data_IF_755509054739
#
_entry.id   IF_755509054739
#
_cell.length_a   1.000
_cell.length_b   1.000
_cell.length_c   1.000
_cell.angle_alpha   90.00
_cell.angle_beta   90.00
_cell.angle_gamma   90.00
#
_symmetry.space_group_name_H-M   'P 1'
#
loop_
_entity.id
_entity.type
_entity.pdbx_description
1 polymer ?
#
# COMPACT_ATOMS: atom_id res chain seq x y z
N UNK A 1 2.58 -21.35 11.97
CA UNK A 1 2.37 -20.02 12.27
C UNK A 1 3.60 -20.17 13.15
N UNK A 2 4.96 -20.15 12.75
CA UNK A 2 6.25 -20.22 13.26
C UNK A 2 7.55 -19.46 12.60
N UNK A 3 7.41 -19.34 11.18
CA UNK A 3 8.17 -18.68 10.73
C UNK A 3 8.85 -17.25 10.69
N UNK A 4 7.62 -16.35 10.83
CA UNK A 4 8.16 -15.40 11.41
C UNK A 4 8.47 -14.90 12.85
N UNK A 5 8.34 -16.29 13.65
CA UNK A 5 9.01 -15.99 15.36
C UNK A 5 10.27 -16.57 15.04
N UNK A 6 10.69 -17.03 14.33
CA UNK A 6 11.63 -17.66 13.81
C UNK A 6 12.77 -16.63 13.22
N UNK A 7 12.06 -15.77 12.32
CA UNK A 7 12.77 -14.32 11.30
C UNK A 7 13.29 -15.70 10.30
N UNK A 8 12.79 -16.35 10.10
CA UNK A 8 13.09 -17.05 9.02
C UNK A 8 12.54 -17.19 7.40
N UNK A 9 13.51 -16.33 7.03
CA UNK A 9 13.05 -15.21 5.57
C UNK A 9 12.46 -16.36 4.33
N UNK A 10 13.06 -17.33 4.40
CA UNK A 10 13.39 -18.23 3.10
C UNK A 10 11.83 -19.21 2.65
N UNK A 11 11.27 -19.87 4.07
CA UNK A 11 10.08 -20.47 5.01
C UNK A 11 9.07 -19.54 4.77
N UNK A 12 9.09 -18.37 5.38
CA UNK A 12 8.31 -17.27 4.79
C UNK A 12 7.85 -17.19 3.57
N UNK A 13 8.79 -16.64 2.55
CA UNK A 13 8.87 -16.52 1.73
C UNK A 13 8.58 -17.31 0.18
N UNK A 14 8.65 -18.38 0.67
CA UNK A 14 8.56 -19.68 -0.21
C UNK A 14 6.36 -20.04 -0.34
N UNK A 15 5.97 -19.43 1.26
CA UNK A 15 4.23 -19.68 1.44
C UNK A 15 3.71 -18.10 1.04
N UNK A 16 4.43 -16.71 1.08
CA UNK A 16 4.11 -15.53 1.25
C UNK A 16 3.96 -15.44 -0.61
N UNK A 17 4.69 -15.89 -1.28
CA UNK A 17 4.87 -15.76 -2.42
C UNK A 17 3.86 -16.39 -3.09
N UNK A 18 3.06 -16.94 -2.39
CA UNK A 18 1.38 -17.86 -3.30
C UNK A 18 0.57 -17.00 -2.61
N UNK A 19 0.03 -15.61 -1.99
CA UNK A 19 -0.58 -14.33 -1.44
C UNK A 19 -0.14 -13.28 -2.58
N UNK A 20 1.20 -13.33 -2.86
CA UNK A 20 1.48 -12.04 -3.88
C UNK A 20 1.74 -12.13 -5.11
N UNK A 21 1.77 -13.51 -5.39
CA UNK A 21 1.68 -13.70 -6.55
C UNK A 21 0.00 -14.10 -7.42
N UNK A 22 -0.63 -13.76 -7.59
CA UNK A 22 -2.33 -14.08 -8.14
C UNK A 22 -1.89 -15.25 -9.33
N UNK A 23 -2.29 -16.68 -8.15
CA UNK A 23 -2.43 -17.86 -8.57
C UNK A 23 -2.98 -18.62 -9.64
N UNK A 24 -3.16 -17.64 -10.92
CA UNK A 24 -3.38 -17.36 -12.35
C UNK A 24 -2.08 -17.34 -13.35
N UNK A 25 -1.78 -16.51 -13.38
CA UNK A 25 -0.35 -16.01 -13.99
C UNK A 25 0.42 -14.84 -13.34
N UNK A 26 1.76 -15.29 -13.49
CA UNK A 26 2.91 -14.15 -13.20
C UNK A 26 2.65 -13.08 -13.37
N UNK A 27 1.62 -12.70 -14.12
CA UNK A 27 0.99 -11.31 -15.02
C UNK A 27 0.06 -10.56 -14.49
N UNK A 28 -0.72 -11.36 -13.58
CA UNK A 28 -2.37 -10.98 -13.27
C UNK A 28 -1.89 -9.99 -12.32
N UNK A 29 -2.47 -8.84 -11.83
CA UNK A 29 -2.03 -7.53 -11.33
C UNK A 29 -3.65 -8.48 -9.91
N UNK A 30 -3.31 -7.68 -8.78
CA UNK A 30 -4.38 -8.07 -7.64
C UNK A 30 -5.58 -7.78 -8.21
N UNK A 31 -7.00 -7.91 -7.68
CA UNK A 31 -8.30 -7.20 -7.32
C UNK A 31 -8.10 -6.05 -6.64
N UNK A 32 -7.22 -5.80 -5.66
CA UNK A 32 -7.08 -4.87 -4.98
C UNK A 32 -6.36 -5.20 -4.23
N UNK A 33 -5.61 -3.75 -3.58
CA UNK A 33 -4.56 -3.88 -2.99
C UNK A 33 -4.87 -3.49 -1.35
N UNK A 34 -4.60 -4.08 -0.38
CA UNK A 34 -5.40 -3.32 0.94
C UNK A 34 -4.36 -2.35 1.57
N UNK A 35 -4.46 -1.48 1.77
CA UNK A 35 -3.85 -0.21 2.53
C UNK A 35 -4.09 0.65 4.28
N UNK A 36 -3.13 0.62 5.22
CA UNK A 36 -3.91 1.14 6.64
C UNK A 36 -2.97 2.53 5.95
N UNK A 37 -3.38 3.75 6.50
CA UNK A 37 -2.90 4.42 7.14
C UNK A 37 -2.75 5.14 8.62
N UNK A 38 -1.97 5.24 8.94
CA UNK A 38 -1.54 5.82 10.51
C UNK A 38 -1.38 7.09 10.55
N UNK A 39 -1.78 8.06 11.26
CA UNK A 39 -1.46 9.28 11.43
C UNK A 39 -1.54 9.21 13.02
N UNK A 40 -0.48 9.89 14.04
CA UNK A 40 -0.52 10.09 14.69
C UNK A 40 -0.45 10.99 15.02
N UNK A 41 -1.78 11.71 15.43
CA UNK A 41 -2.59 13.04 16.03
C UNK A 41 -1.73 13.46 17.28
N UNK A 42 -1.38 14.27 18.18
CA UNK A 42 -0.96 14.95 19.18
C UNK A 42 -2.16 15.34 19.86
N UNK A 43 -3.48 15.48 19.32
CA UNK A 43 -4.58 16.21 20.11
C UNK A 43 -5.90 15.07 19.92
N UNK A 44 -5.91 15.06 18.85
CA UNK A 44 -7.35 13.89 18.72
C UNK A 44 -7.11 12.23 18.60
N UNK A 45 -5.87 11.77 18.98
CA UNK A 45 -5.81 10.08 19.06
C UNK A 45 -5.01 9.59 17.91
N UNK A 46 -5.32 8.12 17.95
CA UNK A 46 -4.49 7.89 16.39
C UNK A 46 -5.59 7.74 15.11
N UNK A 47 -5.57 8.02 14.32
CA UNK A 47 -6.14 7.94 12.60
C UNK A 47 -5.95 6.70 12.18
N UNK A 48 -6.69 6.14 11.91
CA UNK A 48 -6.77 4.88 11.02
C UNK A 48 -7.60 4.96 9.91
N UNK A 49 -6.82 5.00 8.89
CA UNK A 49 -7.85 5.00 7.19
C UNK A 49 -7.35 3.24 6.71
N UNK A 50 -8.65 2.75 6.72
CA UNK A 50 -8.46 1.37 5.72
C UNK A 50 -8.99 1.77 4.53
N UNK A 51 -8.48 1.45 3.38
CA UNK A 51 -9.36 1.19 2.21
C UNK A 51 -8.42 0.23 1.60
N UNK A 52 -9.84 -0.05 0.30
CA UNK A 52 -8.92 -1.03 -0.71
C UNK A 52 -8.93 -0.22 -2.08
N UNK A 53 -7.88 -0.29 -2.73
CA UNK A 53 -7.24 0.23 -3.78
C UNK A 53 -6.80 -0.58 -4.90
N UNK A 54 -7.80 -0.48 -6.32
CA UNK A 54 -7.65 -1.49 -7.31
C UNK A 54 -6.46 -1.17 -7.99
N UNK A 55 -5.57 -2.27 -8.26
CA UNK A 55 -3.78 -1.67 -8.96
C UNK A 55 -3.86 -0.57 -9.80
N UNK A 56 -5.32 -0.70 -10.83
CA UNK A 56 -5.51 0.49 -11.78
C UNK A 56 -6.71 0.94 -11.79
N UNK A 57 -6.42 2.19 -12.65
CA UNK A 57 -7.76 3.44 -12.75
C UNK A 57 -9.07 2.59 -13.60
N UNK A 58 -10.09 2.76 -13.08
CA UNK A 58 -11.77 2.02 -13.83
C UNK A 58 -11.21 2.58 -14.99
N UNK A 59 -11.46 2.01 -16.27
CA UNK A 59 -10.88 2.72 -17.35
C UNK A 59 -12.84 3.50 -18.09
N UNK A 60 -12.41 4.73 -18.25
CA UNK A 60 -13.32 5.80 -18.53
C UNK A 60 -13.93 5.58 -19.74
N UNK A 61 -12.85 5.20 -20.79
CA UNK A 61 -13.62 4.80 -21.89
C UNK A 61 -13.02 3.19 -22.77
N UNK A 62 -13.76 2.28 -23.36
CA UNK A 62 -13.05 1.03 -24.37
C UNK A 62 -11.42 1.32 -24.52
N UNK A 63 -11.62 2.49 -25.00
CA UNK A 63 -10.28 2.58 -25.84
C UNK A 63 -9.00 3.07 -24.82
N UNK A 64 -9.53 3.87 -23.72
CA UNK A 64 -8.84 4.10 -23.06
C UNK A 64 -7.05 3.66 -22.31
N UNK A 65 -6.63 3.71 -22.34
CA UNK A 65 -5.27 3.11 -21.92
C UNK A 65 -5.16 2.26 -20.76
N UNK A 66 -4.96 1.61 -19.99
CA UNK A 66 -4.91 1.11 -18.84
C UNK A 66 -3.60 2.05 -17.94
N UNK A 67 -4.23 2.74 -16.77
CA UNK A 67 -3.25 3.51 -16.44
C UNK A 67 -3.46 3.35 -14.56
N UNK A 68 -2.27 2.67 -14.28
CA UNK A 68 -1.76 2.28 -12.98
C UNK A 68 -2.22 3.36 -12.03
N UNK A 69 -2.41 3.03 -10.94
CA UNK A 69 -2.68 3.65 -9.51
C UNK A 69 -1.51 4.15 -8.91
N UNK A 70 -1.13 5.03 -8.67
CA UNK A 70 0.46 5.62 -7.59
C UNK A 70 0.07 5.90 -6.29
N UNK A 71 1.04 5.98 -5.64
CA UNK A 71 1.20 6.06 -3.96
C UNK A 71 0.35 7.80 -4.10
N UNK A 72 0.65 8.45 -5.29
CA UNK A 72 -0.10 10.30 -5.48
C UNK A 72 -1.68 9.82 -4.95
N UNK A 73 -1.90 8.63 -5.74
CA UNK A 73 -3.81 8.29 -5.43
C UNK A 73 -4.11 7.78 -4.14
N UNK A 74 -3.48 7.17 -3.55
CA UNK A 74 -3.57 6.77 -2.03
C UNK A 74 -3.59 8.12 -1.00
N UNK A 75 -2.75 9.11 -1.38
CA UNK A 75 -2.53 9.86 -0.74
C UNK A 75 -3.63 11.16 -1.03
N UNK A 76 -4.21 11.74 -2.39
CA UNK A 76 -5.34 12.23 -2.44
C UNK A 76 -6.61 11.54 -2.16
N UNK A 77 -6.80 10.09 -1.76
CA UNK A 77 -7.78 9.59 -1.29
C UNK A 77 -7.77 9.76 0.55
N UNK A 78 -6.96 9.83 0.89
CA UNK A 78 -6.49 10.09 2.27
C UNK A 78 -7.12 11.86 2.39
N UNK A 79 -5.98 12.81 1.45
CA UNK A 79 -6.42 13.97 1.98
C UNK A 79 -8.02 14.43 1.69
N UNK A 80 -8.72 13.88 1.00
CA UNK A 80 -10.01 14.10 0.49
C UNK A 80 -11.27 13.98 2.24
N UNK A 81 -10.30 12.93 3.44
CA UNK A 81 -11.06 13.09 4.18
C UNK A 81 -10.14 13.66 5.65
N UNK A 82 -8.86 13.58 5.20
CA UNK A 82 -7.55 13.88 6.13
C UNK A 82 -7.36 15.61 5.87
N UNK A 83 -7.18 16.50 6.58
CA UNK A 83 -6.02 17.49 5.76
C UNK A 83 -4.48 16.89 5.96
N UNK A 84 -3.82 16.97 4.73
CA UNK A 84 -2.35 17.17 4.94
C UNK A 84 -1.63 18.32 4.82
N UNK A 85 -0.87 18.70 5.42
CA UNK A 85 -0.15 19.99 5.15
C UNK A 85 1.32 19.62 4.04
N UNK A 86 2.55 20.76 4.40
CA UNK A 86 3.60 20.18 3.85
C UNK A 86 4.39 19.83 4.73
N UNK A 87 4.25 20.35 6.10
CA UNK A 87 4.74 19.75 7.60
C UNK A 87 4.52 18.38 7.51
N UNK A 88 3.80 17.62 6.94
CA UNK A 88 3.55 16.22 6.92
C UNK A 88 4.20 15.31 5.86
N UNK A 89 5.09 14.09 6.54
CA UNK A 89 6.09 13.41 5.17
C UNK A 89 4.83 11.86 5.41
N UNK A 90 4.74 11.14 4.64
CA UNK A 90 4.61 10.03 4.18
C UNK A 90 5.69 8.95 4.27
N UNK A 91 5.76 7.93 5.52
CA UNK A 91 6.58 6.97 5.46
C UNK A 91 6.07 5.58 4.87
N UNK A 92 6.79 4.57 4.39
CA UNK A 92 6.53 3.37 3.94
C UNK A 92 7.31 2.71 4.90
N UNK A 93 7.46 1.71 5.64
CA UNK A 93 8.72 1.00 6.04
C UNK A 93 9.77 1.92 6.92
N UNK A 94 9.81 3.47 6.81
CA UNK A 94 10.30 4.14 7.70
C UNK A 94 11.15 5.27 6.45
N UNK A 95 11.09 4.73 5.76
CA UNK A 95 11.56 5.61 3.96
C UNK A 95 10.23 6.19 2.97
N UNK A 96 10.71 7.06 3.04
CA UNK A 96 9.64 8.39 2.04
C UNK A 96 10.20 7.97 0.25
N UNK A 97 9.18 7.83 -0.13
CA UNK A 97 8.96 6.87 -1.28
C UNK A 97 8.57 8.52 -2.47
N UNK A 98 9.08 7.74 -3.72
CA UNK A 98 8.39 8.89 -5.07
C UNK A 98 6.58 8.41 -4.91
N UNK A 99 5.91 9.33 -4.69
CA UNK A 99 4.56 9.78 -5.08
C UNK A 99 4.34 9.31 -6.66
N UNK A 100 4.99 8.56 -7.44
CA UNK A 100 4.76 8.43 -9.19
C UNK A 100 4.83 6.68 -8.94
N UNK A 101 5.35 6.18 -7.76
CA UNK A 101 5.80 4.81 -7.48
C UNK A 101 3.99 4.11 -7.53
N UNK A 102 4.07 2.75 -8.62
CA UNK A 102 2.84 2.25 -8.74
C UNK A 102 2.72 1.52 -7.59
N UNK A 103 1.06 1.29 -6.99
CA UNK A 103 0.55 0.71 -6.01
C UNK A 103 0.60 -1.31 -6.10
N UNK A 104 0.71 -1.17 -7.08
CA UNK A 104 1.01 -2.54 -7.65
C UNK A 104 2.34 -3.31 -7.34
N UNK A 105 3.02 -2.79 -7.48
CA UNK A 105 4.78 -2.70 -6.98
C UNK A 105 5.10 -2.48 -5.46
N UNK A 106 4.34 -1.25 -4.87
CA UNK A 106 4.09 -1.37 -3.44
C UNK A 106 3.95 -2.53 -2.75
N UNK A 107 2.67 -2.62 -3.32
CA UNK A 107 2.30 -4.40 -2.46
C UNK A 107 2.66 -5.06 -2.56
N UNK A 108 3.38 -5.56 -3.38
CA UNK A 108 4.52 -6.90 -4.11
C UNK A 108 5.58 -7.12 -2.92
N UNK A 109 6.48 -5.96 -2.81
CA UNK A 109 7.83 -5.44 -2.39
C UNK A 109 7.79 -4.51 -0.81
N UNK A 110 6.72 -4.38 -0.41
CA UNK A 110 6.82 -3.55 0.50
C UNK A 110 5.51 -4.02 1.70
N UNK A 111 4.77 -4.95 1.13
CA UNK A 111 4.00 -5.01 2.21
C UNK A 111 4.18 -5.79 3.00
N UNK A 112 3.90 -5.81 4.43
CA UNK A 112 4.13 -6.15 5.84
C UNK A 112 3.63 -7.80 5.32
N UNK A 113 4.15 -8.52 6.74
CA UNK A 113 4.15 -9.94 6.23
C UNK A 113 2.49 -10.52 6.38
N UNK A 114 1.42 -9.12 7.04
CA UNK A 114 0.47 -9.57 6.85
C UNK A 114 -0.57 -9.30 5.88
N UNK A 115 0.63 -8.89 4.60
CA UNK A 115 -0.20 -8.51 3.20
C UNK A 115 -1.01 -7.57 3.32
N UNK A 116 -0.26 -6.55 3.61
CA UNK A 116 -1.16 -4.73 4.37
C UNK A 116 0.05 -4.17 3.68
N UNK A 117 -0.32 -2.47 3.09
CA UNK A 117 0.51 -1.94 2.96
C UNK A 117 0.56 -0.77 4.35
N UNK A 118 1.23 -0.58 5.42
CA UNK A 118 1.52 0.20 6.37
C UNK A 118 1.81 1.28 5.70
N UNK A 119 1.31 2.40 5.83
CA UNK A 119 1.75 3.63 5.49
C UNK A 119 1.24 4.79 6.77
N UNK A 120 2.41 5.48 7.32
CA UNK A 120 2.63 6.29 8.74
C UNK A 120 2.34 7.95 7.45
N UNK A 121 1.98 8.50 8.17
CA UNK A 121 1.79 9.82 8.33
C UNK A 121 2.54 10.83 9.25
N UNK A 122 3.52 10.91 9.25
CA UNK A 122 4.28 11.79 10.18
C UNK A 122 4.29 13.07 10.22
N UNK A 123 4.22 14.18 11.22
CA UNK A 123 4.41 15.56 11.81
C UNK A 123 6.23 15.78 11.02
N UNK A 124 6.87 16.53 10.66
CA UNK A 124 8.37 17.02 10.28
C UNK A 124 8.94 17.68 11.57
#
# INVERSE_FOLDING_TARGET
MYTLTENNYDEFWAVNKKMMLSTRSEHEPFRSIPFCIYQACCTDGKILFQRLLPPHRPKASPDDQIVENTLEDIIKLYSASFPLTEEHCVLIHGIELSVRTPIQWLSENLSYPDSFLHICVVHK
#
